data_IF_450357115558
#
_entry.id   IF_450357115558
#
_cell.length_a   1.000
_cell.length_b   1.000
_cell.length_c   1.000
_cell.angle_alpha   90.00
_cell.angle_beta   90.00
_cell.angle_gamma   90.00
#
_symmetry.space_group_name_H-M   'P 1'
#
loop_
_entity.id
_entity.type
_entity.pdbx_description
1 polymer ?
#
# COMPACT_ATOMS: atom_id res chain seq x y z
N UNK A 1 -9.14 -7.17 -10.86
CA UNK A 1 -8.75 -7.26 -9.07
C UNK A 1 -8.83 -5.98 -8.94
N UNK A 2 -8.10 -5.16 -9.21
CA UNK A 2 -7.40 -3.43 -9.06
C UNK A 2 -8.81 -2.98 -8.71
N UNK A 3 -9.93 -2.55 -9.91
CA UNK A 3 -11.09 -2.27 -9.53
C UNK A 3 -12.03 -2.51 -8.46
N UNK A 4 -12.09 -4.00 -8.27
CA UNK A 4 -12.70 -3.83 -6.96
C UNK A 4 -11.92 -3.61 -5.73
N UNK A 5 -10.62 -4.05 -5.70
CA UNK A 5 -9.81 -3.23 -4.48
C UNK A 5 -10.67 -2.07 -3.88
N UNK A 6 -10.52 -1.37 -5.04
CA UNK A 6 -11.20 0.19 -4.71
C UNK A 6 -12.77 0.33 -4.52
N UNK A 7 -13.28 -0.42 -4.33
CA UNK A 7 -14.72 -0.31 -3.91
C UNK A 7 -14.35 -0.55 -2.21
N UNK A 8 -13.48 -1.32 -2.16
CA UNK A 8 -13.21 -1.42 -0.17
C UNK A 8 -12.94 0.22 0.22
N UNK A 9 -14.04 0.24 1.31
CA UNK A 9 -13.92 1.51 2.09
C UNK A 9 -13.30 1.17 3.30
N UNK A 10 -12.61 2.25 4.01
CA UNK A 10 -11.72 1.99 5.12
C UNK A 10 -12.71 1.40 6.27
N UNK A 11 -12.18 0.63 6.94
CA UNK A 11 -12.79 -0.03 8.04
C UNK A 11 -13.95 -1.08 7.77
N UNK A 12 -13.96 -1.56 6.09
CA UNK A 12 -15.06 -2.25 5.94
C UNK A 12 -14.36 -3.92 6.95
N UNK A 13 -15.91 -4.34 7.23
CA UNK A 13 -15.41 -5.70 7.73
C UNK A 13 -14.61 -6.76 6.62
N UNK A 14 -13.75 -7.84 7.65
CA UNK A 14 -13.12 -8.71 6.47
C UNK A 14 -14.11 -9.71 6.47
N UNK A 15 -15.03 -9.85 6.87
CA UNK A 15 -16.70 -10.72 5.95
C UNK A 15 -16.74 -10.30 4.73
N UNK A 16 -16.84 -9.18 4.88
CA UNK A 16 -17.56 -8.17 3.81
C UNK A 16 -16.21 -7.92 2.63
N UNK A 17 -14.99 -7.50 2.57
CA UNK A 17 -13.76 -7.65 2.04
C UNK A 17 -13.90 -8.83 1.06
N UNK A 18 -13.91 -9.87 2.05
CA UNK A 18 -13.45 -11.02 1.08
C UNK A 18 -14.99 -12.19 0.84
N UNK A 19 -16.18 -11.52 0.67
CA UNK A 19 -17.06 -11.50 0.56
C UNK A 19 -17.08 -11.75 -1.32
N UNK A 20 -16.82 -10.62 -1.33
CA UNK A 20 -16.70 -10.20 -3.24
C UNK A 20 -15.47 -10.17 -3.66
N UNK A 21 -14.45 -10.54 -2.86
CA UNK A 21 -12.71 -10.47 -3.26
C UNK A 21 -12.41 -11.99 -3.18
N UNK A 22 -11.38 -11.98 -3.99
CA UNK A 22 -11.25 -13.77 -3.67
C UNK A 22 -10.33 -13.72 -2.49
N UNK A 23 -10.51 -15.44 -2.03
CA UNK A 23 -10.02 -16.14 -0.61
C UNK A 23 -8.23 -15.01 -0.21
N UNK A 24 -7.75 -14.84 0.40
CA UNK A 24 -6.76 -15.06 0.45
C UNK A 24 -5.62 -15.91 0.35
N UNK A 25 -4.62 -16.07 -0.26
CA UNK A 25 -3.92 -17.00 -0.20
C UNK A 25 -3.17 -17.52 1.35
N UNK A 26 -2.64 -16.33 1.99
CA UNK A 26 -2.40 -16.56 2.87
C UNK A 26 -2.57 -15.10 4.26
N UNK A 27 -2.94 -15.37 5.58
CA UNK A 27 -2.73 -14.53 6.67
C UNK A 27 -0.93 -14.52 7.13
N UNK A 28 -0.60 -13.14 6.86
CA UNK A 28 1.23 -13.44 8.12
C UNK A 28 0.77 -13.30 9.43
N UNK A 29 1.33 -14.22 9.63
CA UNK A 29 1.20 -14.47 11.25
C UNK A 29 1.55 -12.88 12.36
N UNK A 30 0.94 -13.19 13.18
CA UNK A 30 1.12 -11.95 14.31
C UNK A 30 0.42 -10.40 13.87
N UNK A 31 -0.02 -10.66 12.45
CA UNK A 31 -0.84 -9.17 12.17
C UNK A 31 -2.43 -9.67 11.54
N UNK A 32 -2.95 -8.66 11.36
CA UNK A 32 -4.00 -8.42 10.48
C UNK A 32 -3.69 -8.44 8.83
N UNK A 33 -2.78 -8.68 8.79
CA UNK A 33 -2.67 -8.47 7.11
C UNK A 33 -2.54 -9.69 6.21
N UNK A 34 -3.05 -10.16 5.12
CA UNK A 34 -3.41 -10.49 3.62
C UNK A 34 -2.66 -10.48 3.02
N UNK A 35 -2.49 -11.63 2.07
CA UNK A 35 -1.61 -11.89 0.41
C UNK A 35 -2.67 -12.16 -0.05
N UNK A 36 -2.86 -11.85 -1.51
CA UNK A 36 -4.27 -11.77 -2.00
C UNK A 36 -3.19 -12.69 -3.50
N UNK A 37 -2.45 -12.63 -3.48
CA UNK A 37 -1.47 -12.90 -4.61
C UNK A 37 -0.78 -11.53 -5.58
N UNK A 38 -0.16 -11.99 -6.70
CA UNK A 38 0.10 -11.07 -7.71
C UNK A 38 0.98 -9.91 -6.69
N UNK A 39 1.23 -9.93 -5.52
CA UNK A 39 2.03 -8.91 -5.28
C UNK A 39 0.84 -7.83 -3.56
N UNK A 40 0.24 -8.34 -4.33
CA UNK A 40 -1.50 -7.53 -3.41
C UNK A 40 -1.61 -8.14 -1.83
N UNK A 41 -1.08 -7.13 -1.26
CA UNK A 41 -2.10 -7.15 0.77
C UNK A 41 -2.60 -6.32 1.03
N UNK A 42 -3.51 -6.82 1.76
CA UNK A 42 -4.25 -6.20 2.38
C UNK A 42 -4.55 -6.08 4.11
N UNK A 43 -4.18 -4.70 4.73
CA UNK A 43 -3.88 -4.63 6.06
C UNK A 43 -5.33 -4.20 6.87
N UNK A 44 -5.71 -5.04 8.44
CA UNK A 44 -6.81 -4.40 8.94
C UNK A 44 -6.31 -4.12 10.01
N UNK A 45 -7.20 -3.65 11.20
CA UNK A 45 -7.10 -3.10 12.23
C UNK A 45 -7.95 -4.33 13.01
N UNK A 46 -7.92 -4.33 14.41
CA UNK A 46 -8.30 -5.14 15.44
C UNK A 46 -9.61 -4.71 15.75
N UNK A 47 -9.51 -3.49 15.81
CA UNK A 47 -10.99 -2.28 16.07
C UNK A 47 -10.97 -1.43 15.12
N UNK A 48 -12.36 -0.98 14.88
CA UNK A 48 -12.26 0.21 13.98
C UNK A 48 -12.32 1.33 15.40
N UNK A 49 -11.95 2.75 14.52
CA UNK A 49 -11.71 4.09 15.21
C UNK A 49 -11.53 5.10 14.29
N UNK A 50 -11.90 5.40 15.07
CA UNK A 50 -11.74 7.27 14.50
C UNK A 50 -10.92 8.03 15.05
N UNK A 51 -9.74 9.17 14.11
CA UNK A 51 -8.88 10.40 14.63
C UNK A 51 -9.34 11.25 14.71
N UNK A 52 -9.83 11.57 15.92
CA UNK A 52 -10.33 13.48 16.01
C UNK A 52 -9.33 13.71 16.58
N UNK A 53 -8.24 15.01 16.27
CA UNK A 53 -6.82 15.90 16.44
C UNK A 53 -5.99 14.48 16.61
N UNK A 54 -4.95 14.27 17.72
CA UNK A 54 -4.23 13.96 17.86
C UNK A 54 -4.53 12.24 18.73
N UNK A 55 -6.22 12.55 18.88
CA UNK A 55 -6.67 11.41 19.81
C UNK A 55 -7.36 10.33 19.11
N UNK A 56 -7.34 8.58 19.13
CA UNK A 56 -7.23 7.74 18.42
C UNK A 56 -8.70 7.47 19.43
N UNK A 57 -9.87 7.48 19.11
CA UNK A 57 -11.28 7.11 19.89
C UNK A 57 -11.70 5.35 19.04
N UNK A 58 -11.96 4.60 19.86
CA UNK A 58 -12.77 3.17 19.25
C UNK A 58 -13.96 2.77 19.00
N UNK A 59 -14.28 2.75 18.25
CA UNK A 59 -15.57 2.59 18.15
C UNK A 59 -16.96 1.86 17.93
N UNK A 60 -16.04 0.29 17.38
CA UNK A 60 -16.57 -0.51 17.37
C UNK A 60 -16.17 -1.51 18.34
N UNK A 61 -16.76 -3.05 18.03
CA UNK A 61 -16.53 -4.03 18.29
C UNK A 61 -15.37 -4.53 17.86
N UNK A 62 -14.20 -5.45 18.44
CA UNK A 62 -13.04 -6.15 18.49
C UNK A 62 -13.59 -7.00 17.36
N UNK A 63 -12.61 -6.81 16.00
CA UNK A 63 -12.63 -7.82 14.93
C UNK A 63 -11.93 -6.98 13.85
N UNK A 64 -11.52 -7.61 12.84
CA UNK A 64 -10.47 -7.51 11.34
C UNK A 64 -11.13 -5.92 10.54
N UNK A 65 -11.18 -4.84 10.51
CA UNK A 65 -11.39 -3.58 9.23
C UNK A 65 -10.19 -3.43 8.58
N UNK A 66 -10.60 -3.32 7.27
CA UNK A 66 -9.63 -3.30 6.19
C UNK A 66 -8.87 -1.99 6.47
N UNK A 67 -8.07 -1.31 6.35
CA UNK A 67 -7.21 0.09 6.57
C UNK A 67 -6.32 0.02 5.23
N UNK A 68 -5.30 -0.73 4.92
CA UNK A 68 -4.54 -0.17 3.63
C UNK A 68 -4.77 -1.49 2.77
N UNK A 69 -4.07 -1.16 1.34
CA UNK A 69 -3.44 -1.87 0.30
C UNK A 69 -2.34 -1.70 0.25
N UNK A 70 -1.50 -2.94 0.10
CA UNK A 70 -0.50 -2.79 -0.76
C UNK A 70 0.18 -3.58 -1.52
N UNK A 71 0.73 -2.93 -2.75
CA UNK A 71 1.43 -3.55 -3.93
C UNK A 71 3.01 -3.71 -3.71
N UNK A 72 3.32 -4.50 -4.30
CA UNK A 72 4.68 -4.50 -4.59
C UNK A 72 4.99 -5.51 -5.44
N UNK A 73 6.26 -4.88 -6.77
CA UNK A 73 6.70 -6.33 -7.89
C UNK A 73 7.23 -7.09 -7.60
N UNK A 74 7.84 -6.74 -6.32
CA UNK A 74 8.97 -8.25 -6.19
C UNK A 74 9.12 -8.60 -4.83
N UNK A 75 9.09 -9.87 -4.38
CA UNK A 75 9.14 -10.66 -3.04
C UNK A 75 10.01 -10.14 -2.37
N UNK A 76 11.29 -9.45 -2.64
CA UNK A 76 12.04 -9.12 -1.82
C UNK A 76 11.98 -7.73 -1.35
N UNK A 77 10.81 -7.23 -2.02
CA UNK A 77 10.69 -5.85 -1.43
C UNK A 77 9.48 -5.75 -0.17
N UNK A 78 8.98 -6.96 -0.56
CA UNK A 78 7.89 -7.45 0.58
C UNK A 78 8.49 -7.71 1.75
N UNK A 79 9.51 -8.76 1.36
CA UNK A 79 10.17 -8.94 2.79
C UNK A 79 11.19 -8.32 3.52
N UNK A 80 11.60 -6.82 2.64
CA UNK A 80 11.97 -5.76 3.22
C UNK A 80 11.21 -5.17 3.94
N UNK A 81 9.94 -4.65 3.81
CA UNK A 81 9.07 -4.06 4.29
C UNK A 81 7.96 -4.59 5.65
N UNK A 82 8.16 -6.31 5.16
CA UNK A 82 7.18 -6.63 6.64
C UNK A 82 8.13 -7.72 6.94
N UNK A 83 9.04 -8.51 6.24
CA UNK A 83 10.15 -9.51 6.91
C UNK A 83 8.91 -10.73 7.01
N UNK A 84 8.15 -11.05 6.04
CA UNK A 84 7.14 -12.14 6.58
C UNK A 84 6.48 -13.02 5.61
N UNK A 85 7.10 -13.13 4.18
CA UNK A 85 6.58 -13.55 3.48
C UNK A 85 7.79 -14.84 2.84
N UNK A 86 7.21 -15.97 3.23
CA UNK A 86 7.36 -17.43 2.89
C UNK A 86 6.90 -17.97 1.47
N UNK A 87 6.49 -17.80 0.96
CA UNK A 87 5.74 -18.30 -0.35
C UNK A 87 5.07 -17.01 -1.09
N UNK A 88 5.33 -16.73 -2.01
CA UNK A 88 5.37 -15.21 -3.36
C UNK A 88 4.63 -15.99 -4.91
N UNK A 89 3.45 -15.59 -5.20
CA UNK A 89 3.43 -15.86 -6.69
C UNK A 89 3.31 -14.65 -7.49
N UNK A 90 4.42 -14.74 -8.36
CA UNK A 90 4.99 -13.42 -8.75
C UNK A 90 3.53 -13.04 -10.04
N UNK A 91 3.63 -11.86 -10.00
CA UNK A 91 2.92 -11.22 -11.22
C UNK A 91 3.42 -11.30 -12.50
N UNK A 92 2.68 -12.35 -13.26
CA UNK A 92 3.27 -12.06 -14.89
C UNK A 92 1.79 -11.31 -15.79
N UNK A 93 1.55 -9.95 -15.45
CA UNK A 93 1.07 -9.33 -16.92
C UNK A 93 1.07 -7.47 -16.57
N UNK A 94 2.29 -7.13 -17.31
CA UNK A 94 2.44 -5.39 -17.20
C UNK A 94 1.80 -4.93 -18.25
N UNK A 95 0.91 -3.45 -18.35
CA UNK A 95 0.96 -3.05 -17.00
C UNK A 95 0.07 -2.97 -16.60
N UNK A 96 0.65 -2.26 -14.77
CA UNK A 96 -0.50 -2.54 -13.56
C UNK A 96 -0.44 -0.89 -13.63
N UNK A 97 -1.65 -0.26 -13.71
CA UNK A 97 -2.33 0.99 -14.07
C UNK A 97 -2.63 1.45 -12.21
N UNK A 98 -2.17 2.05 -11.58
CA UNK A 98 -2.67 2.04 -10.41
C UNK A 98 -3.59 3.62 -10.08
N UNK A 99 -3.25 4.92 -10.68
CA UNK A 99 -4.22 5.89 -10.98
C UNK A 99 -3.80 7.18 -11.60
N UNK A 100 -4.37 8.24 -12.50
CA UNK A 100 -3.72 8.96 -13.52
C UNK A 100 -2.68 9.05 -14.19
N UNK A 101 -2.62 7.65 -15.02
CA UNK A 101 -1.89 7.47 -15.74
C UNK A 101 -0.55 7.16 -15.35
N UNK A 102 -0.53 6.74 -13.90
CA UNK A 102 1.10 6.55 -12.82
C UNK A 102 0.47 4.62 -13.33
N UNK A 103 1.73 3.94 -13.78
CA UNK A 103 1.71 2.62 -13.60
C UNK A 103 3.25 2.22 -13.10
N UNK A 104 3.30 1.20 -12.54
CA UNK A 104 4.69 0.36 -12.12
C UNK A 104 5.35 0.11 -13.47
N UNK A 105 6.25 0.69 -12.91
CA UNK A 105 7.49 0.94 -14.10
C UNK A 105 7.97 2.17 -14.19
N UNK A 106 7.61 3.51 -14.41
CA UNK A 106 6.91 4.94 -14.06
C UNK A 106 8.00 5.58 -13.18
N UNK A 107 9.06 6.02 -13.90
CA UNK A 107 10.18 6.77 -13.14
C UNK A 107 9.75 7.63 -12.05
N UNK A 108 9.96 8.06 -11.22
CA UNK A 108 9.55 9.13 -10.10
C UNK A 108 9.85 10.98 -10.69
N UNK A 109 10.41 11.08 -11.52
CA UNK A 109 10.34 12.02 -12.09
C UNK A 109 9.46 12.32 -13.02
N UNK A 110 9.01 11.27 -13.95
CA UNK A 110 7.58 10.82 -14.76
C UNK A 110 6.13 11.24 -13.87
N UNK A 111 6.56 10.08 -12.60
CA UNK A 111 4.52 10.27 -12.00
C UNK A 111 5.02 11.65 -11.26
N UNK A 112 5.68 12.64 -11.22
CA UNK A 112 6.01 13.97 -10.19
C UNK A 112 5.59 14.88 -11.95
N UNK A 113 6.30 15.01 -13.38
CA UNK A 113 5.31 15.43 -14.24
C UNK A 113 3.65 15.37 -14.64
N UNK A 114 3.16 14.20 -14.44
CA UNK A 114 2.01 13.63 -14.41
C UNK A 114 1.36 14.47 -13.60
N UNK A 115 1.80 14.03 -12.14
CA UNK A 115 0.95 14.91 -11.43
C UNK A 115 0.77 16.67 -11.41
N UNK A 116 1.85 16.97 -11.39
CA UNK A 116 2.09 18.42 -12.01
C UNK A 116 0.91 18.80 -13.31
N UNK A 117 0.88 18.05 -14.07
CA UNK A 117 0.02 18.43 -15.30
C UNK A 117 -1.23 18.45 -15.02
N UNK A 118 -1.85 17.32 -14.08
CA UNK A 118 -3.10 17.33 -13.70
C UNK A 118 -3.44 18.30 -12.28
N UNK A 119 -2.26 19.36 -12.06
CA UNK A 119 -2.81 19.86 -10.63
C UNK A 119 -2.77 19.14 -9.37
N UNK A 120 -2.51 18.26 -9.30
CA UNK A 120 -2.64 17.42 -7.85
C UNK A 120 -1.22 17.91 -7.28
N UNK A 121 -1.86 18.00 -6.25
CA UNK A 121 -1.19 18.42 -4.89
C UNK A 121 -0.45 16.77 -4.56
N UNK A 122 0.87 17.28 -4.45
CA UNK A 122 2.11 15.94 -3.98
C UNK A 122 3.13 16.32 -3.18
N UNK A 123 4.12 15.40 -2.59
CA UNK A 123 5.12 15.62 -1.51
C UNK A 123 5.81 14.85 -2.14
N UNK A 124 7.04 14.65 -1.99
CA UNK A 124 8.59 13.84 -2.29
C UNK A 124 9.25 13.98 -1.22
N UNK A 125 9.39 12.87 -0.30
CA UNK A 125 10.51 12.57 0.69
C UNK A 125 11.36 11.11 0.35
N UNK A 126 12.39 11.50 1.08
CA UNK A 126 13.47 10.30 1.62
C UNK A 126 13.01 9.65 2.80
N UNK A 127 12.83 8.11 2.77
CA UNK A 127 12.74 7.34 3.52
C UNK A 127 13.95 6.93 4.38
N UNK A 128 13.90 6.28 5.91
CA UNK A 128 15.20 5.85 6.12
C UNK A 128 14.90 5.09 7.19
N UNK A 129 15.60 3.63 7.67
CA UNK A 129 14.87 2.92 8.27
C UNK A 129 15.96 2.71 9.03
N UNK A 130 15.97 2.59 10.90
CA UNK A 130 17.04 1.94 11.15
C UNK A 130 17.59 0.82 11.70
N UNK A 131 18.76 0.84 11.06
CA UNK A 131 18.88 -1.29 11.08
C UNK A 131 20.33 -1.08 11.88
N UNK A 132 20.38 -2.11 12.79
CA UNK A 132 21.96 -2.12 13.55
C UNK A 132 22.80 -0.78 14.12
N UNK A 133 21.91 0.43 14.81
CA UNK A 133 22.17 1.54 15.22
C UNK A 133 22.43 2.59 13.94
N UNK A 134 22.19 2.58 12.68
CA UNK A 134 22.34 3.37 11.72
C UNK A 134 21.19 3.57 10.98
N UNK A 135 20.92 5.05 10.40
CA UNK A 135 19.89 5.28 9.67
C UNK A 135 20.22 4.69 7.94
N UNK A 136 19.73 3.64 7.24
CA UNK A 136 20.03 3.58 6.00
C UNK A 136 18.81 3.89 5.26
N UNK A 137 19.06 4.56 3.85
CA UNK A 137 18.34 4.81 2.94
C UNK A 137 16.83 3.64 2.86
N UNK A 138 15.85 3.93 2.93
CA UNK A 138 14.78 2.98 2.82
C UNK A 138 14.18 3.00 1.25
N UNK A 139 13.62 4.00 0.91
CA UNK A 139 12.85 4.31 -0.26
C UNK A 139 12.57 5.84 -0.48
N UNK A 140 12.47 6.36 -1.59
CA UNK A 140 11.83 7.56 -1.96
C UNK A 140 10.58 7.83 -2.27
N UNK A 141 9.82 8.70 -1.96
CA UNK A 141 8.22 8.25 -1.18
C UNK A 141 8.19 9.89 -2.13
N UNK A 142 6.76 9.55 -3.12
CA UNK A 142 5.82 10.56 -3.38
C UNK A 142 4.32 9.82 -2.82
N UNK A 143 4.09 10.64 -2.26
CA UNK A 143 2.55 10.70 -1.30
C UNK A 143 1.66 11.56 -2.27
N UNK A 144 0.35 11.63 -2.90
CA UNK A 144 -0.43 11.99 -3.06
C UNK A 144 -2.13 11.71 -2.79
N UNK A 145 -2.87 12.58 -2.66
CA UNK A 145 -4.15 11.74 -1.80
C UNK A 145 -3.97 10.64 -0.84
N UNK A 146 -4.55 9.26 -1.08
CA UNK A 146 -4.36 8.72 -0.35
C UNK A 146 -3.21 7.29 -0.35
N UNK A 147 -2.49 7.79 -1.41
CA UNK A 147 -1.06 6.96 -1.92
C UNK A 147 -0.08 7.83 -1.82
N UNK A 148 0.75 5.72 -1.86
CA UNK A 148 2.33 6.92 -1.40
C UNK A 148 2.68 5.51 -1.93
N UNK A 149 3.68 6.37 -3.11
CA UNK A 149 4.19 5.64 -4.16
C UNK A 149 5.69 5.05 -3.52
N UNK A 150 6.35 4.24 -3.86
CA UNK A 150 7.45 3.64 -3.69
C UNK A 150 8.53 3.60 -4.43
N UNK A 151 9.74 4.13 -4.28
CA UNK A 151 11.11 4.11 -4.97
C UNK A 151 12.02 3.92 -4.46
N UNK A 152 12.70 2.55 -4.76
CA UNK A 152 13.99 2.07 -4.03
C UNK A 152 15.10 2.33 -3.96
N UNK A 153 15.62 3.55 -4.97
CA UNK A 153 16.56 4.57 -4.89
C UNK A 153 16.65 5.63 -4.91
N UNK A 154 17.54 6.26 -4.41
CA UNK A 154 17.77 7.31 -4.32
C UNK A 154 17.36 8.83 -5.65
N UNK A 155 17.81 7.99 -6.72
CA UNK A 155 17.83 8.55 -8.15
C UNK A 155 16.65 8.58 -8.36
N UNK A 156 16.15 9.71 -9.44
CA UNK A 156 15.00 9.82 -9.86
C UNK A 156 14.84 9.52 -11.08
N UNK A 157 15.48 8.75 -11.55
CA UNK A 157 15.14 7.51 -12.19
C UNK A 157 14.49 6.56 -12.05
N UNK A 158 14.88 5.98 -10.33
CA UNK A 158 14.30 4.67 -9.88
C UNK A 158 12.87 4.98 -10.65
N UNK A 159 12.41 3.48 -10.78
CA UNK A 159 11.31 3.51 -11.35
C UNK A 159 10.39 2.49 -10.23
N UNK A 160 8.85 2.91 -10.20
CA UNK A 160 8.07 2.22 -9.04
C UNK A 160 7.84 1.24 -9.17
N UNK A 161 7.88 0.61 -8.33
CA UNK A 161 7.93 -0.67 -8.00
C UNK A 161 6.77 -1.34 -6.54
N UNK A 162 6.25 -0.31 -6.53
CA UNK A 162 5.39 -0.26 -4.76
C UNK A 162 4.46 0.80 -4.85
N UNK A 163 3.58 0.25 -4.52
CA UNK A 163 2.82 1.44 -3.22
C UNK A 163 1.97 0.94 -2.56
N UNK A 164 1.85 1.54 -1.44
CA UNK A 164 0.64 1.61 -0.77
C UNK A 164 -0.94 2.76 -0.93
N UNK A 165 -2.44 2.23 -0.42
CA UNK A 165 -3.19 2.78 -0.43
C UNK A 165 -4.21 2.76 0.75
N UNK A 166 -3.64 3.87 1.44
CA UNK A 166 -5.02 3.86 2.17
C UNK A 166 -6.44 3.77 2.10
N UNK A 167 -7.27 3.24 2.33
CA UNK A 167 -8.55 2.95 2.04
C UNK A 167 -9.75 4.83 2.69
N UNK A 168 -10.31 4.84 2.00
CA UNK A 168 -11.64 6.08 1.99
C UNK A 168 -12.48 5.64 3.16
N UNK A 169 -12.67 6.70 3.67
CA UNK A 169 -13.43 6.81 4.68
C UNK A 169 -15.11 6.97 4.08
N UNK A 170 -16.20 6.06 4.20
CA UNK A 170 -17.15 6.74 3.63
C UNK A 170 -17.68 7.92 4.18
N UNK A 171 -18.02 8.61 3.32
CA UNK A 171 -18.76 9.89 3.07
C UNK A 171 -20.48 10.21 3.60
#
# INVERSE_FOLDING_TARGET
MWEKLKEIHRFMPLSDVFRDIKVPIMKIENRPLYYLGEGVLISFSERQFIVEDFNRKEVGIEGEYALNLFYFSDVNRINKHFNTLTEFVPFMSQPFIIDHEISIGNSALQVAHKLKRKEIRFESNLTRKFNNGIYDFYSNVINFYNYQLLFFSEDKQATLEAFSYTFKEIE
#
